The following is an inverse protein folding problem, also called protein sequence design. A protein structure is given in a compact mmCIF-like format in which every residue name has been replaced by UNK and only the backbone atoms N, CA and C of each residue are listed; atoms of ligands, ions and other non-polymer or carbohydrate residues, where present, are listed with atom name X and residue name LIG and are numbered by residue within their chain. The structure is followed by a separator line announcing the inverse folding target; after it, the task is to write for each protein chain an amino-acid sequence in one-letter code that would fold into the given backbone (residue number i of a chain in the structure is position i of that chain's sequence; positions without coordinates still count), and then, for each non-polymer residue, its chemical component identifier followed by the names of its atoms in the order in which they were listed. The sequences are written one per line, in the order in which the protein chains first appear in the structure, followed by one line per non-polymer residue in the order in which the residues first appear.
data_IF_533518055705
#
_entry.id   IF_533518055705
#
_cell.length_a   1.000
_cell.length_b   1.000
_cell.length_c   1.000
_cell.angle_alpha   90.00
_cell.angle_beta   90.00
_cell.angle_gamma   90.00
#
_symmetry.space_group_name_H-M   'P 1'
#
loop_
_entity.id
_entity.type
_entity.pdbx_description
1 polymer ?
#
# COMPACT_ATOMS: atom_id res chain seq x y z
N UNK A 1 5.65 -6.52 -13.59
CA UNK A 1 4.28 -6.53 -12.97
C UNK A 1 3.97 -7.86 -13.16
N UNK A 2 2.94 -8.71 -12.40
CA UNK A 2 2.67 -10.45 -12.59
C UNK A 2 0.90 -9.81 -12.65
N UNK A 3 1.11 -9.95 -13.97
CA UNK A 3 -0.73 -10.22 -14.68
C UNK A 3 -0.84 -10.70 -16.16
N UNK A 4 -2.18 -11.37 -16.11
CA UNK A 4 -2.38 -12.15 -17.52
C UNK A 4 -2.44 -11.15 -17.85
N UNK A 5 -3.13 -10.10 -18.50
CA UNK A 5 -3.81 -9.05 -19.51
C UNK A 5 -2.54 -8.54 -19.82
N UNK A 6 -2.08 -9.11 -20.92
CA UNK A 6 -1.10 -7.99 -21.90
C UNK A 6 -1.32 -6.04 -22.23
N UNK A 7 -2.40 -6.37 -22.15
CA UNK A 7 -3.51 -4.88 -22.50
C UNK A 7 -3.01 -4.06 -21.47
N UNK A 8 -3.25 -5.01 -20.16
CA UNK A 8 -3.17 -4.07 -19.45
C UNK A 8 -1.41 -3.53 -18.79
N UNK A 9 -0.76 -4.42 -18.84
CA UNK A 9 0.93 -4.08 -19.02
C UNK A 9 1.10 -3.37 -19.78
N UNK A 10 0.89 -3.05 -21.03
CA UNK A 10 1.33 -2.47 -22.17
C UNK A 10 0.82 -1.26 -21.92
N UNK A 11 -0.57 -0.71 -20.92
CA UNK A 11 -0.78 0.70 -20.90
C UNK A 11 -0.51 1.37 -19.35
N UNK A 12 0.21 0.20 -18.52
CA UNK A 12 0.91 1.10 -17.58
C UNK A 12 2.71 0.91 -17.93
N UNK A 13 2.93 0.22 -19.04
CA UNK A 13 4.37 0.40 -19.21
C UNK A 13 4.42 1.63 -19.96
N UNK A 14 3.13 2.08 -20.61
CA UNK A 14 3.16 3.10 -21.41
C UNK A 14 3.30 4.87 -20.79
N UNK A 15 2.54 4.59 -19.23
CA UNK A 15 2.40 6.02 -18.70
C UNK A 15 4.33 6.24 -18.08
N UNK A 16 5.08 5.15 -18.16
CA UNK A 16 6.71 5.59 -18.15
C UNK A 16 7.19 6.54 -19.03
N UNK A 17 8.33 7.17 -18.86
CA UNK A 17 8.96 7.24 -20.01
C UNK A 17 9.85 6.48 -21.02
N UNK A 18 9.50 6.61 -21.83
CA UNK A 18 10.57 5.71 -22.83
C UNK A 18 11.75 5.38 -21.90
N UNK A 19 12.60 5.86 -22.01
CA UNK A 19 13.89 5.77 -21.16
C UNK A 19 13.58 4.35 -20.18
N UNK A 20 12.52 4.41 -19.59
CA UNK A 20 12.14 3.88 -18.11
C UNK A 20 11.20 2.54 -18.56
N UNK A 21 10.74 2.72 -19.58
CA UNK A 21 9.58 1.30 -19.88
C UNK A 21 10.36 -0.01 -20.11
N UNK A 22 11.69 -0.01 -20.61
CA UNK A 22 12.31 -1.15 -20.15
C UNK A 22 12.54 -1.82 -18.89
N UNK A 23 12.48 -1.21 -17.40
CA UNK A 23 12.52 -1.58 -16.15
C UNK A 23 11.13 -2.43 -16.09
N UNK A 24 10.31 -2.09 -16.47
CA UNK A 24 8.71 -2.55 -16.15
C UNK A 24 8.87 -4.24 -17.20
N UNK A 25 8.80 -5.26 -16.65
CA UNK A 25 8.72 -6.39 -17.13
C UNK A 25 7.43 -6.91 -17.01
N UNK A 26 6.77 -7.56 -18.26
CA UNK A 26 5.43 -8.40 -17.87
C UNK A 26 5.72 -9.95 -16.82
N UNK A 27 4.96 -10.48 -16.21
CA UNK A 27 5.27 -11.76 -15.80
C UNK A 27 3.97 -12.53 -15.59
N UNK A 28 3.79 -13.72 -15.92
CA UNK A 28 2.37 -14.11 -15.60
C UNK A 28 2.20 -15.48 -14.83
N UNK A 29 3.65 -15.22 -13.99
CA UNK A 29 3.69 -16.62 -13.16
C UNK A 29 4.60 -16.02 -11.38
N UNK A 30 4.46 -16.71 -10.58
CA UNK A 30 5.20 -15.77 -9.49
C UNK A 30 6.86 -15.84 -9.32
N UNK A 31 6.79 -17.44 -10.07
CA UNK A 31 8.48 -18.25 -9.92
C UNK A 31 9.11 -17.30 -10.86
N UNK A 32 9.19 -16.20 -11.81
CA UNK A 32 9.81 -15.38 -12.46
C UNK A 32 10.30 -14.47 -11.20
N UNK A 33 9.83 -14.14 -10.22
CA UNK A 33 10.45 -13.05 -9.05
C UNK A 33 11.15 -14.03 -8.41
N UNK A 34 11.75 -15.33 -8.51
CA UNK A 34 12.52 -16.06 -7.22
C UNK A 34 13.99 -15.45 -7.03
N UNK A 35 14.37 -14.42 -7.79
CA UNK A 35 15.72 -13.94 -7.49
C UNK A 35 15.17 -11.99 -6.61
N UNK A 36 13.93 -11.79 -7.11
CA UNK A 36 13.88 -10.93 -6.33
C UNK A 36 13.25 -10.78 -4.88
N UNK A 37 14.30 -9.63 -3.94
CA UNK A 37 14.22 -9.57 -2.68
C UNK A 37 13.23 -8.34 -2.16
N UNK A 38 12.69 -8.14 -3.10
CA UNK A 38 11.74 -6.86 -3.01
C UNK A 38 10.35 -7.23 -3.56
N UNK A 39 9.42 -7.76 -2.56
CA UNK A 39 7.60 -7.60 -3.38
C UNK A 39 6.98 -7.07 -3.13
N UNK A 40 6.22 -6.33 -3.99
CA UNK A 40 5.45 -5.21 -3.70
C UNK A 40 3.77 -5.74 -3.68
N UNK A 41 2.94 -6.23 -3.10
CA UNK A 41 1.80 -7.30 -3.08
C UNK A 41 0.57 -6.42 -3.12
N UNK A 42 0.21 -6.26 -4.08
CA UNK A 42 -1.22 -5.16 -3.51
C UNK A 42 -2.66 -6.17 -4.19
N UNK A 43 -2.12 -7.47 -4.14
CA UNK A 43 -3.12 -8.81 -4.09
C UNK A 43 -3.34 -9.98 -3.20
N UNK A 44 -3.79 -10.32 -2.32
CA UNK A 44 -4.05 -11.47 -1.45
C UNK A 44 -3.12 -12.60 -2.21
N UNK A 45 -2.18 -13.35 -1.49
CA UNK A 45 -1.40 -14.49 -2.11
C UNK A 45 -1.74 -15.66 -1.18
N UNK A 46 -1.25 -16.89 -1.42
CA UNK A 46 -1.07 -17.98 -0.54
C UNK A 46 0.20 -18.41 0.07
N UNK A 47 0.10 -19.31 1.27
CA UNK A 47 1.94 -19.67 1.63
C UNK A 47 2.68 -20.02 0.41
N UNK A 48 1.65 -20.94 -0.65
CA UNK A 48 2.37 -21.55 -1.58
C UNK A 48 3.05 -20.47 -2.77
N UNK A 49 2.22 -19.37 -2.37
CA UNK A 49 2.77 -18.71 -4.01
C UNK A 49 4.06 -17.57 -3.37
N UNK A 50 4.13 -17.78 -1.76
CA UNK A 50 5.30 -16.96 -0.60
C UNK A 50 6.56 -18.02 -1.30
N UNK A 51 6.14 -19.22 -1.60
CA UNK A 51 7.65 -19.55 -1.68
C UNK A 51 8.34 -19.68 -2.71
N UNK A 52 7.92 -18.80 -3.80
CA UNK A 52 8.65 -18.40 -5.00
C UNK A 52 9.70 -17.23 -4.12
N UNK A 53 9.30 -16.86 -3.20
CA UNK A 53 9.91 -15.58 -2.69
C UNK A 53 11.58 -15.91 -2.08
N UNK A 54 12.37 -15.38 -2.53
CA UNK A 54 13.80 -16.14 -2.34
C UNK A 54 14.24 -15.45 -0.45
N UNK A 55 14.94 -16.34 0.08
CA UNK A 55 15.32 -16.08 1.86
C UNK A 55 15.65 -14.09 2.18
N UNK A 56 14.95 -13.83 2.32
CA UNK A 56 15.62 -12.76 3.03
C UNK A 56 14.67 -11.89 2.45
N UNK A 57 13.55 -11.80 1.32
CA UNK A 57 12.63 -11.27 0.95
C UNK A 57 11.76 -10.32 2.38
N UNK A 58 11.72 -9.11 1.32
CA UNK A 58 10.58 -8.36 2.29
C UNK A 58 9.60 -7.82 1.31
N UNK A 59 8.59 -8.65 2.06
CA UNK A 59 7.32 -7.53 1.73
C UNK A 59 6.77 -6.68 1.63
N UNK A 60 6.38 -5.81 0.90
CA UNK A 60 6.04 -4.42 1.06
C UNK A 60 4.10 -4.55 0.76
N UNK A 61 3.27 -4.88 1.48
CA UNK A 61 1.69 -5.25 1.61
C UNK A 61 1.34 -3.62 0.97
N UNK A 62 0.29 -3.82 0.56
CA UNK A 62 -0.97 -3.21 0.12
C UNK A 62 -2.62 -3.38 0.03
N UNK A 63 -2.70 -4.81 0.31
CA UNK A 63 -3.44 -5.54 0.40
C UNK A 63 -4.38 -5.53 2.01
N UNK A 64 -5.39 -5.16 1.90
CA UNK A 64 -6.93 -5.08 3.06
C UNK A 64 -7.67 -6.51 3.27
N UNK A 65 -7.29 -7.86 3.73
CA UNK A 65 -6.12 -7.79 5.21
C UNK A 65 -4.98 -8.01 4.47
N UNK A 66 -3.39 -8.25 5.33
CA UNK A 66 -2.53 -8.25 4.99
C UNK A 66 -2.66 -9.52 5.01
N UNK A 67 -1.48 -10.31 3.87
CA UNK A 67 -1.13 -11.76 3.88
C UNK A 67 -0.80 -12.12 5.11
N UNK A 68 -0.80 -13.58 5.39
CA UNK A 68 -0.31 -14.47 6.28
C UNK A 68 1.09 -14.46 6.33
N UNK A 69 1.64 -13.68 7.61
CA UNK A 69 3.32 -13.72 7.13
C UNK A 69 4.03 -15.45 7.67
N UNK A 70 3.73 -16.05 6.54
CA UNK A 70 4.31 -17.41 6.70
C UNK A 70 5.32 -18.24 7.21
N UNK A 71 6.23 -17.10 6.10
CA UNK A 71 7.71 -17.14 5.81
C UNK A 71 8.60 -16.89 6.89
N UNK A 72 9.42 -17.48 7.76
CA UNK A 72 10.17 -16.98 9.02
C UNK A 72 11.07 -16.42 8.70
N UNK A 73 11.64 -16.94 7.11
CA UNK A 73 13.27 -16.39 6.91
C UNK A 73 13.22 -15.24 5.86
N UNK A 74 11.61 -14.29 5.89
CA UNK A 74 11.49 -13.02 5.27
C UNK A 74 11.30 -12.43 6.41
N UNK A 75 10.37 -10.88 5.56
CA UNK A 75 9.72 -10.14 6.81
C UNK A 75 8.86 -9.48 5.99
N UNK A 76 7.56 -8.47 6.56
CA UNK A 76 6.27 -8.46 6.14
C UNK A 76 6.19 -6.98 6.69
N UNK A 77 6.10 -5.79 6.02
CA UNK A 77 5.83 -4.63 6.31
C UNK A 77 4.10 -4.74 6.52
N UNK A 78 3.97 -3.90 7.90
CA UNK A 78 2.84 -3.61 8.02
C UNK A 78 1.98 -2.59 6.96
N UNK A 79 0.09 -3.07 6.86
CA UNK A 79 -0.36 -2.04 6.32
C UNK A 79 0.21 -0.74 6.89
N UNK A 80 -0.43 0.60 5.95
CA UNK A 80 -0.27 1.69 5.96
C UNK A 80 -1.50 2.23 7.13
N UNK A 81 -1.28 2.68 8.13
CA UNK A 81 -2.70 3.35 8.93
C UNK A 81 -2.46 4.31 9.75
N UNK A 82 -3.01 4.77 10.04
CA UNK A 82 -3.08 6.28 11.16
C UNK A 82 -3.79 6.05 12.14
N UNK A 83 -3.68 6.72 13.19
CA UNK A 83 -3.96 7.18 14.76
C UNK A 83 -4.79 8.40 14.25
N UNK A 84 -6.07 8.16 15.09
CA UNK A 84 -6.77 9.59 15.22
C UNK A 84 -7.04 10.18 16.15
N UNK A 85 -7.20 11.89 16.30
CA UNK A 85 -7.13 12.30 17.53
C UNK A 85 -8.19 11.70 18.64
N UNK A 86 -7.73 11.72 19.61
CA UNK A 86 -8.38 11.08 20.98
C UNK A 86 -9.74 11.69 21.57
N UNK A 87 -10.03 13.02 20.85
CA UNK A 87 -11.02 13.62 21.06
C UNK A 87 -12.09 13.57 19.71
N UNK A 88 -11.34 12.86 19.11
CA UNK A 88 -12.74 11.83 17.59
C UNK A 88 -13.92 11.70 18.36
N UNK A 89 -15.18 12.03 17.44
CA UNK A 89 -16.22 11.66 18.18
C UNK A 89 -16.77 11.49 16.20
N UNK A 90 -17.99 10.56 16.45
CA UNK A 90 -18.82 10.32 15.52
C UNK A 90 -18.36 8.59 14.66
N UNK A 91 -16.62 8.47 15.22
CA UNK A 91 -16.55 7.12 14.28
C UNK A 91 -16.63 5.71 15.40
N UNK A 92 -17.92 5.06 15.60
CA UNK A 92 -18.76 4.34 16.50
C UNK A 92 -17.91 3.05 16.23
N UNK A 93 -17.24 2.58 15.02
CA UNK A 93 -17.14 1.49 14.76
C UNK A 93 -15.23 1.44 14.34
N UNK A 94 -14.45 0.14 15.10
CA UNK A 94 -12.92 -0.55 14.89
C UNK A 94 -13.02 -0.51 13.25
N UNK A 95 -12.01 -0.55 13.20
CA UNK A 95 -11.65 -0.46 11.72
C UNK A 95 -11.42 -2.20 11.45
N UNK A 96 -11.80 -3.06 11.16
CA UNK A 96 -11.25 -5.05 10.57
C UNK A 96 -10.33 -5.25 12.12
N UNK A 97 -9.33 -5.65 11.83
CA UNK A 97 -8.17 -5.35 12.79
C UNK A 97 -7.39 -4.70 13.10
N UNK A 98 -7.97 -3.55 13.09
CA UNK A 98 -7.25 -2.52 13.52
C UNK A 98 -7.81 -1.93 15.05
N UNK A 99 -6.83 -1.47 15.55
CA UNK A 99 -7.53 -1.50 17.20
C UNK A 99 -7.93 -0.25 17.47
N UNK A 100 -8.88 0.31 18.45
CA UNK A 100 -9.59 1.51 18.50
C UNK A 100 -8.66 2.49 18.61
N UNK A 101 -9.79 3.79 17.71
CA UNK A 101 -9.07 4.81 17.18
C UNK A 101 -7.90 4.77 16.19
N UNK A 102 -7.49 3.74 15.16
CA UNK A 102 -6.67 3.42 14.70
C UNK A 102 -7.59 3.35 13.22
N UNK A 103 -7.03 3.73 12.08
CA UNK A 103 -8.14 3.60 10.91
C UNK A 103 -7.03 3.37 9.35
N UNK A 104 -7.38 2.10 8.45
CA UNK A 104 -6.08 2.14 7.48
C UNK A 104 -6.01 3.77 6.70
N UNK A 105 -5.10 4.38 6.07
CA UNK A 105 -4.32 4.98 5.88
C UNK A 105 -5.16 5.26 4.47
N UNK A 106 -6.06 4.98 3.54
CA UNK A 106 -6.60 4.68 2.60
C UNK A 106 -7.97 5.46 3.42
N UNK A 107 -8.67 4.99 4.56
CA UNK A 107 -9.51 5.78 4.91
C UNK A 107 -9.24 7.18 5.83
N UNK A 108 -7.73 7.10 6.56
CA UNK A 108 -7.72 8.63 6.76
C UNK A 108 -7.59 8.88 5.71
N UNK A 109 -7.09 8.74 4.85
CA UNK A 109 -7.15 10.03 3.66
C UNK A 109 -8.48 10.71 3.36
N UNK A 110 -9.59 9.72 3.12
CA UNK A 110 -11.42 10.02 3.10
C UNK A 110 -11.65 11.39 4.35
N UNK A 111 -10.96 11.10 5.33
CA UNK A 111 -10.99 11.50 6.20
C UNK A 111 -10.24 13.29 6.50
N UNK A 112 -9.36 13.33 6.16
CA UNK A 112 -8.22 14.19 5.92
C UNK A 112 -9.20 14.97 4.20
N UNK A 113 -9.55 14.38 3.27
CA UNK A 113 -10.16 15.09 1.85
C UNK A 113 -11.39 15.93 2.40
N UNK A 114 -12.06 14.95 3.41
CA UNK A 114 -13.14 16.14 3.38
C UNK A 114 -13.27 16.94 4.59
N UNK A 115 -12.24 16.97 5.56
CA UNK A 115 -12.11 18.05 6.44
C UNK A 115 -10.84 19.41 5.98
N UNK A 116 -10.47 18.96 5.20
CA UNK A 116 -9.47 19.86 4.00
C UNK A 116 -10.80 20.17 2.77
N UNK A 117 -12.16 19.57 2.91
CA UNK A 117 -13.18 20.16 2.07
C UNK A 117 -12.52 20.17 0.19
N UNK A 118 -11.55 19.45 0.06
CA UNK A 118 -11.27 19.31 -1.53
C UNK A 118 -12.03 18.40 -2.09
N UNK A 119 -12.14 19.39 -3.30
CA UNK A 119 -13.68 19.06 -4.37
C UNK A 119 -12.99 17.93 -5.47
N UNK A 120 -11.79 17.92 -5.95
CA UNK A 120 -10.86 16.91 -6.54
C UNK A 120 -11.12 15.50 -6.61
N UNK A 121 -11.19 14.39 -6.80
CA UNK A 121 -11.29 13.02 -6.21
C UNK A 121 -10.08 12.27 -6.86
N UNK A 122 -9.51 11.55 -5.66
CA UNK A 122 -7.95 10.62 -6.48
C UNK A 122 -8.97 9.49 -7.10
N UNK A 123 -9.55 9.31 -8.20
CA UNK A 123 -9.83 8.17 -8.94
C UNK A 123 -8.77 7.96 -10.07
N UNK A 124 -7.80 6.70 -10.07
CA UNK A 124 -7.08 6.47 -10.96
C UNK A 124 -5.86 6.03 -10.28
N UNK A 125 -5.15 7.14 -11.17
CA UNK A 125 -3.50 6.94 -10.54
C UNK A 125 -2.90 8.28 -9.49
N UNK A 126 -2.44 8.28 -8.63
CA UNK A 126 -1.64 8.73 -7.85
C UNK A 126 -1.53 10.24 -8.57
N UNK A 127 -1.45 11.68 -8.04
CA UNK A 127 -0.95 12.46 -8.35
C UNK A 127 0.08 12.85 -7.34
N UNK A 128 1.37 12.49 -7.34
CA UNK A 128 2.67 11.81 -6.55
C UNK A 128 2.96 13.78 -5.85
N UNK A 129 2.62 14.41 -6.61
CA UNK A 129 3.02 15.76 -6.49
C UNK A 129 2.15 16.30 -4.64
N UNK A 130 0.97 15.95 -4.70
CA UNK A 130 0.17 15.79 -3.56
C UNK A 130 0.30 15.09 -2.77
N UNK A 131 1.33 13.99 -2.40
CA UNK A 131 1.83 13.29 -0.95
C UNK A 131 2.15 14.07 0.00
N UNK A 132 3.06 15.19 -0.15
CA UNK A 132 3.33 15.78 1.04
C UNK A 132 1.93 17.08 1.07
N UNK A 133 1.65 17.25 0.77
CA UNK A 133 0.55 18.16 0.97
C UNK A 133 -0.45 17.55 1.92
N UNK A 134 -1.22 16.29 1.38
CA UNK A 134 -2.09 15.63 1.92
C UNK A 134 -1.26 14.86 3.21
N UNK A 135 0.10 14.55 3.41
CA UNK A 135 0.58 14.23 4.67
C UNK A 135 0.47 15.05 5.33
N UNK A 136 0.66 16.35 5.09
CA UNK A 136 0.54 17.54 6.46
C UNK A 136 -0.63 18.11 6.33
N UNK A 137 -1.52 17.54 5.69
CA UNK A 137 -2.68 18.25 6.41
C UNK A 137 -3.43 16.81 7.02
N UNK A 138 -3.00 16.05 7.14
CA UNK A 138 -3.18 14.65 7.83
C UNK A 138 -2.76 15.24 9.73
N UNK A 139 -1.23 15.61 9.33
CA UNK A 139 -0.93 15.62 10.43
C UNK A 139 -1.31 16.96 11.33
N UNK A 140 -1.68 18.21 10.54
CA UNK A 140 -2.44 19.40 11.25
C UNK A 140 -3.86 19.14 11.48
N UNK A 141 -4.26 17.77 10.79
CA UNK A 141 -5.96 17.46 11.75
C UNK A 141 -5.28 16.20 12.86
N UNK A 142 -4.25 16.44 13.57
CA UNK A 142 -3.58 15.41 14.65
C UNK A 142 -3.94 14.40 14.03
N UNK A 143 -3.94 13.53 12.54
CA UNK A 143 -3.36 12.19 12.47
C UNK A 143 -2.03 11.76 13.02
N UNK A 144 -1.90 10.81 13.21
CA UNK A 144 -0.42 10.21 13.39
C UNK A 144 -0.14 8.78 13.04
N UNK A 145 0.38 8.46 12.01
CA UNK A 145 1.43 7.10 11.67
C UNK A 145 1.31 6.38 12.92
N UNK A 146 0.89 5.34 12.76
CA UNK A 146 1.15 3.83 13.52
C UNK A 146 2.16 2.66 13.76
N UNK A 147 3.26 3.97 12.93
CA UNK A 147 4.27 2.87 12.54
C UNK A 147 5.39 2.93 13.80
N UNK A 148 5.52 2.07 14.65
CA UNK A 148 6.85 2.27 15.02
C UNK A 148 7.74 2.13 14.09
N UNK A 149 8.77 3.56 14.13
CA UNK A 149 9.70 3.61 13.29
C UNK A 149 10.90 3.26 14.33
N UNK A 150 11.27 2.19 14.76
CA UNK A 150 12.67 1.58 15.64
C UNK A 150 13.75 2.31 14.59
N UNK A 151 13.79 3.48 15.25
CA UNK A 151 15.51 4.00 14.34
C UNK A 151 16.33 3.19 15.28
#
# INVERSE_FOLDING_TARGET
MLTLSTDRFQRIQKEAPVEYQNYLVQVTKYQAAQNCKTWIVGKWITPREQYWAPRGTHFHQFVVPPILSFRKDCTYGDLAAMRLPEDVEGLGCCEYTMERGVVHACHAGGVVHSLEGWDHHEVGALDVNRIDLVWEAALKHGLRPVSRFTQ
#
